data_IF_752272508832
#
_entry.id   IF_752272508832
#
_cell.length_a   1.000
_cell.length_b   1.000
_cell.length_c   1.000
_cell.angle_alpha   90.00
_cell.angle_beta   90.00
_cell.angle_gamma   90.00
#
_symmetry.space_group_name_H-M   'P 1'
#
loop_
_entity.id
_entity.type
_entity.pdbx_description
1 polymer ?
#
# COMPACT_ATOMS: atom_id res chain seq x y z
N UNK A 1 23.04 -0.76 -9.57
CA UNK A 1 22.19 0.58 -9.14
C UNK A 1 21.13 0.05 -8.29
N UNK A 2 20.70 1.18 -7.52
CA UNK A 2 19.53 1.87 -7.18
C UNK A 2 18.55 1.92 -8.05
N UNK A 3 17.39 1.44 -7.76
CA UNK A 3 16.01 1.29 -8.77
C UNK A 3 14.89 2.47 -8.61
N UNK A 4 15.04 2.94 -7.44
CA UNK A 4 14.14 4.27 -7.06
C UNK A 4 15.08 5.79 -7.62
N UNK A 5 16.73 6.05 -7.05
CA UNK A 5 17.11 7.58 -7.01
C UNK A 5 17.82 7.30 -8.61
N UNK A 6 18.20 5.99 -9.10
CA UNK A 6 19.35 5.70 -10.10
C UNK A 6 20.44 6.48 -10.12
N UNK A 7 20.72 6.83 -8.96
CA UNK A 7 22.07 7.86 -8.51
C UNK A 7 22.98 6.99 -7.74
N UNK A 8 22.86 6.15 -6.98
CA UNK A 8 23.20 5.32 -5.98
C UNK A 8 23.79 3.48 -6.44
N UNK A 9 24.47 3.00 -5.72
CA UNK A 9 24.71 1.65 -5.25
C UNK A 9 23.51 0.94 -4.55
N UNK A 10 22.71 0.11 -5.50
CA UNK A 10 21.87 -0.85 -4.65
C UNK A 10 22.75 -1.41 -3.46
N UNK A 11 22.39 -1.47 -2.07
CA UNK A 11 23.04 -2.05 -1.04
C UNK A 11 22.04 -2.96 -0.39
N UNK A 12 20.44 -2.77 -0.68
CA UNK A 12 19.54 -3.60 -0.04
C UNK A 12 18.69 -4.30 -0.91
N UNK A 13 17.74 -4.89 -0.92
CA UNK A 13 16.87 -5.54 -1.32
C UNK A 13 15.48 -5.60 -0.20
N UNK A 14 14.52 -4.87 -1.30
CA UNK A 14 13.20 -4.92 -0.49
C UNK A 14 12.17 -6.17 -0.34
N UNK A 15 12.21 -6.43 1.16
CA UNK A 15 11.51 -7.60 1.42
C UNK A 15 9.75 -7.69 0.75
N UNK A 16 9.14 -6.27 0.38
CA UNK A 16 7.86 -6.10 0.12
C UNK A 16 7.73 -6.48 -1.61
N UNK A 17 8.72 -5.66 -2.40
CA UNK A 17 8.41 -5.71 -3.76
C UNK A 17 9.66 -6.08 -4.65
N UNK A 18 11.02 -6.40 -4.14
CA UNK A 18 12.43 -6.82 -4.80
C UNK A 18 13.11 -6.36 -4.85
N UNK A 19 12.49 -5.05 -5.02
CA UNK A 19 13.92 -3.90 -5.27
C UNK A 19 14.78 -3.81 -5.06
N UNK A 20 15.91 -3.59 -5.38
CA UNK A 20 17.41 -3.27 -4.94
C UNK A 20 17.23 -1.51 -5.02
N UNK A 21 17.79 -1.53 -3.79
CA UNK A 21 17.67 0.09 -2.98
C UNK A 21 18.81 0.66 -2.42
N UNK A 22 19.37 1.84 -2.62
CA UNK A 22 20.34 2.38 -1.52
C UNK A 22 19.88 2.51 -0.35
N UNK A 23 20.64 3.16 0.71
CA UNK A 23 19.92 2.78 2.04
C UNK A 23 19.67 4.36 2.41
N UNK A 24 19.50 5.30 1.53
CA UNK A 24 18.26 6.32 1.43
C UNK A 24 17.29 6.16 1.04
N UNK A 25 17.05 5.48 0.18
CA UNK A 25 15.64 4.78 0.11
C UNK A 25 15.45 3.98 0.77
N UNK A 26 15.97 3.14 1.47
CA UNK A 26 15.47 2.36 2.62
C UNK A 26 14.90 2.55 3.76
N UNK A 27 13.75 2.06 3.65
CA UNK A 27 12.89 2.16 5.23
C UNK A 27 13.18 0.59 5.59
N UNK A 28 13.11 0.80 7.43
CA UNK A 28 13.04 -0.43 7.89
C UNK A 28 12.03 -2.03 7.59
N UNK A 29 12.89 -2.47 6.77
CA UNK A 29 11.98 -3.71 5.86
C UNK A 29 12.06 -3.49 4.66
N UNK A 30 11.85 -2.45 3.84
CA UNK A 30 10.79 -2.02 2.70
C UNK A 30 11.74 -0.60 2.08
N UNK A 31 11.37 -0.25 0.92
CA UNK A 31 12.02 0.71 -0.05
C UNK A 31 10.98 1.78 0.59
N UNK A 32 11.27 3.05 0.40
CA UNK A 32 10.19 4.37 -0.07
C UNK A 32 9.44 4.12 -0.84
N UNK A 33 9.28 3.73 -1.83
CA UNK A 33 8.18 3.12 -2.59
C UNK A 33 6.98 2.54 -1.93
N UNK A 34 7.88 1.41 -1.25
CA UNK A 34 6.60 0.80 -0.65
C UNK A 34 6.44 1.45 0.29
N UNK A 35 6.55 2.29 1.41
CA UNK A 35 6.31 3.16 2.65
C UNK A 35 4.85 3.99 1.53
N UNK A 36 5.23 4.73 0.29
CA UNK A 36 4.32 5.39 0.11
C UNK A 36 2.93 4.84 -0.17
N UNK A 37 3.05 3.44 -0.48
CA UNK A 37 2.37 2.48 -1.15
C UNK A 37 1.17 1.15 -0.10
N UNK A 38 1.86 1.77 1.11
CA UNK A 38 0.94 0.95 2.09
C UNK A 38 -0.39 1.34 2.39
N UNK A 39 -0.79 0.07 2.61
CA UNK A 39 -2.36 0.39 2.82
C UNK A 39 -2.51 1.42 4.07
N UNK A 40 -3.13 2.41 4.22
CA UNK A 40 -3.29 3.14 5.36
C UNK A 40 -4.25 3.10 6.33
N UNK A 41 -4.51 1.81 6.43
CA UNK A 41 -5.35 1.32 7.41
C UNK A 41 -4.90 0.47 8.28
N UNK A 42 -4.35 -0.77 7.59
CA UNK A 42 -2.89 -1.58 8.52
C UNK A 42 -1.72 -1.35 8.46
N UNK A 43 -1.03 -0.64 7.33
CA UNK A 43 0.23 -0.26 7.27
C UNK A 43 1.14 -1.65 7.59
N UNK A 44 0.33 -2.73 6.99
CA UNK A 44 1.44 -3.96 6.72
C UNK A 44 1.48 -4.41 5.32
N UNK A 45 0.47 -3.89 4.36
CA UNK A 45 0.12 -4.33 3.20
C UNK A 45 0.30 -3.54 1.93
N UNK A 46 0.59 -3.58 0.29
CA UNK A 46 0.82 -2.36 -0.09
C UNK A 46 -0.67 -2.61 -0.56
N UNK A 47 -1.44 -1.46 -1.28
CA UNK A 47 -2.45 -1.00 -1.73
C UNK A 47 -2.60 -1.71 -2.84
N UNK A 48 -3.84 -1.62 -3.06
CA UNK A 48 -4.08 -2.37 -4.10
C UNK A 48 -5.41 -1.51 -5.00
N UNK A 49 -5.74 -0.69 -4.59
CA UNK A 49 -6.45 0.51 -5.05
C UNK A 49 -6.66 1.67 -3.69
N UNK A 50 -7.83 2.68 -3.46
CA UNK A 50 -7.69 3.65 -2.93
C UNK A 50 -9.54 4.05 -2.33
N UNK A 51 -10.05 3.94 -0.99
CA UNK A 51 -11.37 3.74 -0.67
C UNK A 51 -11.94 4.82 -1.72
N UNK A 52 -12.86 5.20 -1.87
CA UNK A 52 -13.86 5.65 -3.11
C UNK A 52 -14.01 7.09 -1.90
N UNK A 53 -14.15 6.72 -0.78
CA UNK A 53 -15.01 7.74 0.12
C UNK A 53 -14.29 8.47 0.87
N UNK A 54 -12.80 7.92 1.50
CA UNK A 54 -11.71 8.94 1.96
C UNK A 54 -10.50 9.05 1.46
N UNK A 55 -10.54 8.34 -0.07
CA UNK A 55 -9.47 8.44 -0.72
C UNK A 55 -7.97 8.01 -0.27
N UNK A 56 -8.33 6.88 1.20
CA UNK A 56 -6.81 6.07 1.81
C UNK A 56 -6.72 4.75 0.98
N UNK A 57 -5.31 4.75 0.50
CA UNK A 57 -4.62 3.77 -0.07
C UNK A 57 -5.40 2.29 0.55
N UNK A 58 -5.65 1.36 -0.09
CA UNK A 58 -6.22 0.51 0.72
C UNK A 58 -5.77 -0.91 0.19
N UNK A 59 -5.54 -1.93 0.74
CA UNK A 59 -4.99 -3.14 0.78
C UNK A 59 -6.75 -4.35 0.27
N UNK A 60 -6.66 -5.45 -0.29
CA UNK A 60 -7.69 -6.39 -0.84
C UNK A 60 -8.59 -6.45 0.85
N UNK A 61 -7.22 -6.37 1.89
CA UNK A 61 -8.17 -7.42 3.07
C UNK A 61 -8.74 -6.18 4.55
N UNK A 62 -8.39 -4.65 3.97
CA UNK A 62 -8.98 -3.65 4.13
C UNK A 62 -10.11 -2.98 3.54
N UNK A 63 -10.13 -3.60 2.59
CA UNK A 63 -11.02 -3.00 1.82
C UNK A 63 -12.50 -4.05 1.11
N UNK A 64 -13.63 -3.46 0.98
CA UNK A 64 -14.81 -4.07 0.16
C UNK A 64 -14.71 -3.91 -1.06
N UNK A 65 -15.53 -4.44 -2.48
CA UNK A 65 -15.74 -3.95 -3.39
C UNK A 65 -16.95 -3.38 -3.36
N UNK A 66 -17.81 -2.15 -3.97
CA UNK A 66 -19.02 -1.85 -4.13
C UNK A 66 -19.35 -1.72 -5.47
N UNK A 67 -19.60 -2.38 -6.31
CA UNK A 67 -19.85 -2.40 -7.27
C UNK A 67 -18.69 -2.16 -8.04
N UNK A 68 -17.93 -0.78 -8.85
CA UNK A 68 -16.77 -1.23 -9.24
C UNK A 68 -16.19 0.03 -8.16
N UNK A 69 -16.63 0.42 -7.63
CA UNK A 69 -15.93 1.29 -6.01
C UNK A 69 -15.17 0.10 -5.06
N UNK A 70 -13.64 0.41 -4.78
CA UNK A 70 -13.52 0.08 -3.53
C UNK A 70 -13.36 0.83 -1.82
N UNK A 71 -14.07 0.26 -1.63
CA UNK A 71 -14.98 0.89 0.32
C UNK A 71 -13.77 0.10 1.26
N UNK A 72 -13.03 1.54 2.01
CA UNK A 72 -12.23 0.62 3.44
C UNK A 72 -13.01 0.56 4.66
N UNK A 73 -12.82 -1.14 5.12
CA UNK A 73 -13.91 -1.20 5.99
C UNK A 73 -14.08 -0.27 7.12
N UNK A 74 -13.54 0.25 7.58
CA UNK A 74 -14.01 1.36 8.03
C UNK A 74 -15.15 2.61 7.79
N UNK A 75 -15.30 3.26 6.52
CA UNK A 75 -16.05 3.34 5.65
C UNK A 75 -17.40 2.57 5.66
N UNK A 76 -17.41 1.22 5.08
CA UNK A 76 -18.10 0.13 4.97
C UNK A 76 -19.11 0.15 6.52
N UNK A 77 -18.70 -0.27 7.29
CA UNK A 77 -18.88 0.20 8.07
C UNK A 77 -19.94 1.23 8.83
N UNK A 78 -18.71 2.59 8.56
CA UNK A 78 -20.01 3.84 8.63
C UNK A 78 -21.40 3.77 7.88
N UNK A 79 -21.46 3.75 6.35
CA UNK A 79 -22.06 3.49 6.16
C UNK A 79 -23.58 2.36 5.83
N UNK A 80 -23.22 1.32 6.79
CA UNK A 80 -24.01 0.41 6.39
C UNK A 80 -23.83 -0.82 5.42
N UNK A 81 -22.56 -0.53 5.24
CA UNK A 81 -22.23 -1.51 3.64
C UNK A 81 -21.60 -3.24 4.04
N UNK A 82 -22.91 -3.69 3.80
CA UNK A 82 -22.62 -5.25 4.05
C UNK A 82 -22.13 -5.77 2.48
N UNK A 83 -21.28 -6.49 2.68
CA UNK A 83 -20.35 -7.38 0.88
C UNK A 83 -21.44 -8.85 1.77
N UNK A 84 -22.63 -9.26 1.48
CA UNK A 84 -21.78 -10.79 0.97
C UNK A 84 -21.93 -11.23 0.17
N UNK A 85 -20.58 -11.91 0.46
CA UNK A 85 -19.98 -12.55 -0.78
C UNK A 85 -20.82 -14.02 -0.90
#
# INVERSE_FOLDING_TARGET
>A
MCEICREKAATRTCELCGRRVCDADWRSGYCAACENALCQVCHKRLSVGYCAVCGKLVCEDCSIEFGVARVCTLCALELGLNTRR
#
